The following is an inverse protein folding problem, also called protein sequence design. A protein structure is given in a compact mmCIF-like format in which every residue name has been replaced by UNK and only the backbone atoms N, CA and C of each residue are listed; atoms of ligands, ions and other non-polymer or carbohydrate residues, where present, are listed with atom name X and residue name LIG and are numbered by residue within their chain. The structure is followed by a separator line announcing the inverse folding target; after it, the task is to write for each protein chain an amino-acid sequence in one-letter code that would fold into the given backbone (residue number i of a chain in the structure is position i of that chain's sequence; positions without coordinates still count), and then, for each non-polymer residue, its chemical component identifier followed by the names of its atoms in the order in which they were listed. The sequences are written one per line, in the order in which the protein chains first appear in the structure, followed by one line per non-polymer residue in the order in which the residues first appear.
data_IF_014359445984
#
_entry.id   IF_014359445984
#
_cell.length_a   1.000
_cell.length_b   1.000
_cell.length_c   1.000
_cell.angle_alpha   90.00
_cell.angle_beta   90.00
_cell.angle_gamma   90.00
#
_symmetry.space_group_name_H-M   'P 1'
#
loop_
_entity.id
_entity.type
_entity.pdbx_description
1 polymer ?
#
# COMPACT_ATOMS: atom_id res chain seq x y z
N UNK A 1 -17.47 -9.30 -15.26
CA UNK A 1 -15.77 -8.93 -15.97
C UNK A 1 -14.38 -9.87 -15.09
N UNK A 2 -14.85 -11.18 -15.17
CA UNK A 2 -13.91 -12.14 -14.07
C UNK A 2 -12.42 -11.81 -14.58
N UNK A 3 -12.11 -12.00 -16.09
CA UNK A 3 -11.19 -12.00 -16.28
C UNK A 3 -9.97 -11.10 -16.49
N UNK A 4 -10.59 -9.84 -16.55
CA UNK A 4 -9.71 -8.52 -16.18
C UNK A 4 -9.12 -8.47 -14.82
N UNK A 5 -9.73 -9.19 -13.69
CA UNK A 5 -8.90 -9.15 -12.69
C UNK A 5 -7.98 -10.60 -12.44
N UNK A 6 -7.92 -11.44 -13.09
CA UNK A 6 -7.33 -12.49 -12.80
C UNK A 6 -5.94 -11.67 -13.77
N UNK A 7 -5.97 -11.14 -15.02
CA UNK A 7 -5.09 -9.87 -15.41
C UNK A 7 -4.17 -9.44 -14.44
N UNK A 8 -4.65 -8.41 -13.68
CA UNK A 8 -4.08 -7.20 -13.13
C UNK A 8 -3.62 -8.33 -11.68
N UNK A 9 -4.00 -9.53 -11.35
CA UNK A 9 -3.13 -10.39 -10.08
C UNK A 9 -2.19 -10.67 -10.85
N UNK A 10 -1.94 -11.03 -12.17
CA UNK A 10 -0.63 -12.06 -12.62
C UNK A 10 -0.13 -10.65 -13.59
N UNK A 11 -0.11 -9.03 -12.86
CA UNK A 11 0.72 -7.91 -13.31
C UNK A 11 1.15 -7.57 -12.11
N UNK A 12 0.62 -8.18 -10.89
CA UNK A 12 1.29 -8.28 -9.93
C UNK A 12 2.17 -9.24 -9.41
N UNK A 13 2.77 -9.83 -10.12
CA UNK A 13 3.80 -10.94 -10.34
C UNK A 13 4.98 -10.08 -10.31
N UNK A 14 4.98 -8.96 -10.95
CA UNK A 14 5.85 -7.83 -11.31
C UNK A 14 6.63 -7.19 -10.02
N UNK A 15 5.72 -7.49 -8.98
CA UNK A 15 6.21 -7.33 -7.63
C UNK A 15 7.43 -8.19 -7.34
N UNK A 16 7.26 -9.44 -7.38
CA UNK A 16 8.58 -10.41 -7.42
C UNK A 16 9.71 -9.75 -7.60
N UNK A 17 9.57 -9.32 -8.50
CA UNK A 17 11.08 -8.49 -9.10
C UNK A 17 11.67 -7.55 -8.59
N UNK A 18 10.98 -7.26 -7.07
CA UNK A 18 11.55 -6.21 -5.57
C UNK A 18 12.76 -7.27 -5.06
N UNK A 19 12.31 -8.55 -5.38
CA UNK A 19 13.28 -9.46 -5.22
C UNK A 19 14.73 -8.62 -5.45
N UNK A 20 14.96 -8.57 -6.29
CA UNK A 20 16.37 -7.54 -6.71
C UNK A 20 16.80 -6.72 -6.42
N UNK A 21 15.67 -5.57 -5.04
CA UNK A 21 16.44 -4.34 -4.51
C UNK A 21 16.84 -5.28 -2.91
N UNK A 22 16.46 -6.70 -2.95
CA UNK A 22 17.08 -7.81 -1.61
C UNK A 22 19.02 -7.60 -2.19
N UNK A 23 18.63 -8.08 -3.85
CA UNK A 23 20.06 -8.30 -3.89
C UNK A 23 21.05 -7.09 -4.16
N UNK A 24 20.51 -6.10 -4.19
CA UNK A 24 21.22 -4.77 -4.24
C UNK A 24 21.76 -4.16 -2.92
N UNK A 25 20.71 -4.51 -1.83
CA UNK A 25 21.09 -4.39 -0.42
C UNK A 25 22.67 -5.33 0.10
N UNK A 26 22.21 -6.49 -0.55
CA UNK A 26 23.44 -7.48 -0.64
C UNK A 26 24.70 -7.12 -0.67
N UNK A 27 24.36 -6.78 -2.30
CA UNK A 27 25.99 -6.30 -2.80
C UNK A 27 26.69 -4.93 -2.50
N UNK A 28 25.77 -4.15 -1.65
CA UNK A 28 26.09 -2.93 -0.72
C UNK A 28 26.21 -3.31 0.44
N UNK A 29 25.69 -3.98 1.28
CA UNK A 29 26.55 -5.14 2.24
C UNK A 29 27.79 -5.30 1.99
N UNK A 30 28.02 -6.09 1.05
CA UNK A 30 29.44 -6.28 0.59
C UNK A 30 30.61 -5.73 0.62
N UNK A 31 30.37 -4.54 -0.23
CA UNK A 31 31.27 -3.43 -0.67
C UNK A 31 31.79 -2.70 0.55
N UNK A 32 30.70 -2.78 1.57
CA UNK A 32 31.37 -1.71 3.12
C UNK A 32 31.27 -0.25 2.65
N UNK A 33 30.37 0.26 1.41
CA UNK A 33 30.80 1.74 1.68
C UNK A 33 29.55 2.46 2.33
N UNK A 34 28.70 1.58 3.21
CA UNK A 34 27.92 2.34 3.69
C UNK A 34 28.09 1.89 5.49
N UNK A 35 28.42 2.38 6.33
CA UNK A 35 28.37 2.05 8.10
C UNK A 35 27.15 1.24 8.44
N UNK A 36 27.32 0.06 8.76
CA UNK A 36 26.21 -1.21 8.89
C UNK A 36 25.33 -0.41 9.68
N UNK A 37 25.38 0.69 10.36
CA UNK A 37 23.80 1.11 10.80
C UNK A 37 23.07 1.78 9.64
N UNK A 38 23.70 2.54 8.50
CA UNK A 38 23.13 3.07 7.56
C UNK A 38 22.36 2.34 6.78
N UNK A 39 23.77 1.27 6.52
CA UNK A 39 22.68 0.37 5.55
C UNK A 39 21.31 -0.26 6.47
N UNK A 40 21.74 -1.00 7.76
CA UNK A 40 20.10 -1.31 8.62
C UNK A 40 19.31 -0.33 8.33
N UNK A 41 19.35 0.99 8.81
CA UNK A 41 18.16 2.18 8.56
C UNK A 41 17.70 2.15 6.94
N UNK A 42 18.43 2.16 5.61
CA UNK A 42 18.06 2.57 4.43
C UNK A 42 17.15 0.57 4.62
N UNK A 43 17.69 -0.13 4.38
CA UNK A 43 17.12 -1.20 4.48
C UNK A 43 15.51 -1.32 4.87
N UNK A 44 15.47 -1.18 6.33
CA UNK A 44 14.61 -1.27 7.37
C UNK A 44 13.14 -0.15 6.61
N UNK A 45 13.59 1.08 6.46
CA UNK A 45 13.01 2.01 5.59
C UNK A 45 12.26 1.80 4.07
N UNK A 46 13.18 1.26 3.50
CA UNK A 46 12.55 0.66 2.14
C UNK A 46 11.29 -0.33 1.85
N UNK A 47 11.84 -1.33 3.56
CA UNK A 47 10.47 -2.33 3.76
C UNK A 47 9.54 -1.37 4.17
N UNK A 48 9.42 -0.46 4.48
CA UNK A 48 8.72 0.42 5.79
C UNK A 48 7.44 0.89 4.53
N UNK A 49 8.56 1.62 3.49
CA UNK A 49 7.98 2.14 2.05
C UNK A 49 7.42 1.58 1.51
N UNK A 50 7.81 0.15 1.35
CA UNK A 50 7.07 -1.11 0.41
C UNK A 50 6.21 -1.29 0.82
N UNK A 51 5.82 -1.91 2.15
CA UNK A 51 4.45 -2.33 2.67
C UNK A 51 3.65 -1.37 2.82
N UNK A 52 3.68 0.24 3.01
CA UNK A 52 2.80 1.00 2.97
C UNK A 52 2.01 1.65 2.12
N UNK A 53 3.32 1.23 1.00
CA UNK A 53 2.64 1.84 -0.16
C UNK A 53 1.52 0.29 -0.68
N UNK A 54 2.15 -1.26 -0.65
CA UNK A 54 1.17 -2.03 -1.00
C UNK A 54 -0.13 -1.57 0.24
N UNK A 55 -0.11 -1.37 1.20
CA UNK A 55 -1.22 -1.46 2.29
C UNK A 55 -2.07 -0.51 1.69
N UNK A 56 -1.61 0.66 0.81
CA UNK A 56 -2.78 1.79 0.36
C UNK A 56 -3.20 1.52 -0.84
N UNK A 57 -2.49 0.78 -1.52
CA UNK A 57 -2.77 0.54 -3.04
C UNK A 57 -3.84 -0.70 -2.83
N UNK A 58 -3.25 -1.84 -1.79
CA UNK A 58 -4.47 -2.60 -1.77
C UNK A 58 -5.72 -2.38 -1.49
N UNK A 59 -5.65 -1.60 0.05
CA UNK A 59 -7.07 -1.10 0.71
C UNK A 59 -7.90 -0.15 -0.52
N UNK A 60 -7.37 0.26 -1.59
CA UNK A 60 -7.82 1.66 -2.43
C UNK A 60 -8.90 -0.16 -3.25
N UNK A 61 -7.88 -0.69 -3.63
CA UNK A 61 -8.37 -1.76 -4.24
C UNK A 61 -9.57 -3.16 -3.80
N UNK A 62 -9.49 -3.08 -2.42
CA UNK A 62 -10.80 -3.69 -1.58
C UNK A 62 -11.85 -3.25 -2.27
N UNK A 63 -11.94 -1.58 -1.66
CA UNK A 63 -13.31 -1.05 -1.74
C UNK A 63 -13.72 -1.07 -3.40
N UNK A 64 -12.42 -0.77 -4.41
CA UNK A 64 -13.08 -1.09 -5.78
C UNK A 64 -13.19 -2.06 -5.91
N UNK A 65 -13.27 -3.47 -5.48
CA UNK A 65 -14.26 -4.93 -5.68
C UNK A 65 -15.86 -4.90 -5.10
N UNK A 66 -15.99 -3.54 -4.20
CA UNK A 66 -17.17 -3.47 -3.43
C UNK A 66 -17.61 -2.32 -4.29
N UNK A 67 -17.06 -1.87 -5.56
CA UNK A 67 -17.68 -1.35 -6.50
C UNK A 67 -17.70 -0.25 -5.57
N UNK A 68 -17.04 0.55 -5.00
CA UNK A 68 -16.94 1.87 -4.10
C UNK A 68 -18.45 2.30 -3.33
N UNK A 69 -19.36 1.08 -3.33
CA UNK A 69 -20.09 0.98 -2.07
C UNK A 69 -20.42 2.51 -1.02
N UNK A 70 -21.62 2.97 -0.92
CA UNK A 70 -21.35 4.07 0.05
C UNK A 70 -20.75 3.84 1.35
N UNK A 71 -20.93 2.35 1.56
CA UNK A 71 -20.55 1.72 3.22
C UNK A 71 -19.32 1.12 2.50
N UNK A 72 -18.55 1.63 1.71
CA UNK A 72 -16.91 1.57 1.80
C UNK A 72 -16.33 2.75 2.46
N UNK A 73 -15.00 2.53 2.55
CA UNK A 73 -14.17 3.53 3.51
C UNK A 73 -13.69 4.58 2.68
N UNK A 74 -14.10 4.11 0.94
CA UNK A 74 -13.80 5.72 0.30
C UNK A 74 -15.27 5.90 -0.26
N UNK A 75 -16.38 4.89 -0.26
CA UNK A 75 -17.60 6.16 -0.95
C UNK A 75 -18.14 6.64 0.25
N UNK A 76 -17.86 6.50 2.03
CA UNK A 76 -18.13 7.58 2.59
C UNK A 76 -17.42 8.95 2.38
N UNK A 77 -16.07 8.20 2.33
CA UNK A 77 -15.23 9.61 2.24
C UNK A 77 -15.13 10.17 0.73
N UNK A 78 -16.36 10.15 -0.07
CA UNK A 78 -16.55 10.41 -1.74
C UNK A 78 -16.33 11.65 -1.61
N UNK A 79 -16.52 12.76 -1.35
CA UNK A 79 -15.81 13.96 -1.57
C UNK A 79 -14.22 14.07 -1.33
N UNK A 80 -13.43 13.44 -0.83
CA UNK A 80 -12.20 13.38 -0.54
C UNK A 80 -11.52 12.79 -1.81
N UNK A 81 -12.78 12.01 -2.64
CA UNK A 81 -11.93 10.73 -3.37
C UNK A 81 -12.12 11.12 -4.80
N UNK A 82 -14.34 11.28 -5.17
CA UNK A 82 -14.22 10.92 -6.37
C UNK A 82 -14.56 12.47 -7.10
N UNK A 83 -14.37 12.86 -8.37
CA UNK A 83 -13.79 13.93 -8.63
C UNK A 83 -12.35 14.42 -9.21
N UNK A 84 -11.27 13.54 -8.09
CA UNK A 84 -10.12 13.93 -7.75
C UNK A 84 -9.47 12.96 -8.96
N UNK A 85 -7.78 13.25 -9.05
CA UNK A 85 -6.96 12.77 -10.16
C UNK A 85 -6.55 11.75 -9.61
N UNK A 86 -5.73 10.72 -10.08
CA UNK A 86 -5.88 9.82 -9.83
C UNK A 86 -4.39 9.74 -8.30
N UNK A 87 -3.43 10.81 -8.73
CA UNK A 87 -2.29 11.04 -7.91
C UNK A 87 -2.98 11.70 -6.47
N UNK A 88 -4.11 12.03 -6.75
CA UNK A 88 -4.90 12.92 -5.53
C UNK A 88 -4.96 11.82 -4.54
N UNK A 89 -5.73 10.85 -5.22
CA UNK A 89 -6.56 9.65 -4.40
C UNK A 89 -5.25 8.13 -4.37
N UNK A 90 -4.27 8.05 -4.65
CA UNK A 90 -3.14 7.66 -4.73
C UNK A 90 -2.55 8.23 -3.43
N UNK A 91 -2.35 9.44 -3.26
CA UNK A 91 -1.53 9.84 -1.85
C UNK A 91 -2.84 10.36 -0.38
N UNK A 92 -4.10 10.31 -0.77
CA UNK A 92 -5.09 9.78 0.33
C UNK A 92 -4.55 8.39 0.41
N UNK A 93 -4.53 7.39 -0.16
CA UNK A 93 -4.76 5.95 0.19
C UNK A 93 -3.37 5.37 0.72
N UNK A 94 -2.25 6.19 0.10
CA UNK A 94 -0.91 5.93 0.94
C UNK A 94 -0.97 6.77 1.95
N UNK A 95 -1.14 8.12 1.94
CA UNK A 95 -1.15 8.49 3.65
C UNK A 95 -2.32 8.17 4.57
N UNK A 96 -3.34 7.04 4.17
CA UNK A 96 -4.16 5.95 5.01
C UNK A 96 -2.73 4.79 5.81
N UNK A 97 -2.46 4.54 4.48
CA UNK A 97 -1.78 3.13 5.18
C UNK A 97 -0.58 3.35 5.95
N UNK A 98 0.07 5.10 5.81
CA UNK A 98 1.01 5.43 6.75
C UNK A 98 0.58 5.60 7.83
N UNK A 99 -0.21 5.86 8.47
CA UNK A 99 -1.31 6.63 9.09
C UNK A 99 -1.69 5.58 10.47
N UNK A 100 -2.12 4.71 9.25
CA UNK A 100 -2.34 3.55 10.02
C UNK A 100 -1.22 2.38 10.84
N UNK A 101 -0.44 2.59 9.98
CA UNK A 101 0.82 1.90 10.44
C UNK A 101 2.13 2.07 11.29
N UNK A 102 1.73 3.96 11.60
CA UNK A 102 2.66 4.44 12.75
C UNK A 102 1.37 4.58 13.82
N UNK A 103 0.20 4.55 13.96
CA UNK A 103 -0.63 4.23 14.95
C UNK A 103 -1.24 5.37 15.34
N UNK A 104 -1.21 6.41 14.03
CA UNK A 104 -1.84 7.58 14.37
C UNK A 104 -3.26 7.79 13.98
N UNK A 105 -3.62 7.35 12.32
CA UNK A 105 -4.94 7.14 12.40
C UNK A 105 -5.55 8.15 11.44
N UNK A 106 -6.30 7.89 11.08
CA UNK A 106 -7.34 9.05 10.71
C UNK A 106 -8.85 8.82 11.04
N UNK A 107 -9.65 9.89 11.73
CA UNK A 107 -10.65 9.55 12.23
C UNK A 107 -11.87 9.39 11.42
N UNK A 108 -11.94 9.87 10.05
CA UNK A 108 -12.64 9.60 9.03
C UNK A 108 -12.16 8.36 8.01
N UNK A 109 -10.78 7.96 7.78
CA UNK A 109 -10.77 7.08 7.15
C UNK A 109 -10.34 5.99 7.91
N UNK A 110 -11.26 4.78 7.98
CA UNK A 110 -11.08 3.54 8.55
C UNK A 110 -11.98 2.57 7.61
N UNK A 111 -11.72 1.11 8.31
CA UNK A 111 -12.31 0.09 7.55
C UNK A 111 -14.08 -0.19 8.18
N UNK A 112 -14.98 -0.17 7.28
CA UNK A 112 -16.46 0.28 7.37
C UNK A 112 -17.02 -1.87 7.11
N UNK A 113 -16.76 -2.21 5.83
CA UNK A 113 -16.78 -3.23 5.43
C UNK A 113 -16.02 -4.25 6.25
N UNK A 114 -16.85 -5.73 6.57
CA UNK A 114 -16.02 -6.82 6.61
C UNK A 114 -14.98 -7.37 6.14
N UNK A 115 -15.32 -7.46 4.38
CA UNK A 115 -13.66 -7.13 3.60
C UNK A 115 -13.02 -6.35 3.87
N UNK A 116 -13.32 -5.21 4.53
CA UNK A 116 -11.84 -4.09 4.86
C UNK A 116 -11.57 -4.50 6.22
N UNK A 117 -12.26 -4.94 7.28
CA UNK A 117 -11.73 -5.23 8.07
C UNK A 117 -10.52 -6.38 8.23
N UNK A 118 -11.35 -7.23 7.87
CA UNK A 118 -10.15 -8.22 7.46
C UNK A 118 -8.66 -8.18 6.78
N UNK A 119 -8.99 -7.48 5.87
CA UNK A 119 -7.70 -6.61 5.12
C UNK A 119 -6.86 -6.17 6.32
N UNK A 120 -7.40 -4.97 7.57
CA UNK A 120 -6.92 -4.46 8.51
C UNK A 120 -6.10 -5.56 9.60
N UNK A 121 -6.93 -6.67 9.65
CA UNK A 121 -6.36 -7.87 10.39
C UNK A 121 -4.88 -8.81 10.37
N UNK A 122 -4.96 -8.73 8.67
CA UNK A 122 -4.53 -9.74 7.91
C UNK A 122 -3.06 -9.59 7.71
#
# INVERSE_FOLDING_TARGET
DNTMQWIALFRLLVVLRMYRAFQLFAFLDHNLILGQGSLMLLRNTSYVVYASHFGGCLFYYVARLEVFNTSTWIGRNSDRFFGRPLIDKYILSWYFSVSSMVGVGDGELFATTVPEAGFMIG
#
